data_IF_698815338246
#
_entry.id   IF_698815338246
#
_cell.length_a   1.000
_cell.length_b   1.000
_cell.length_c   1.000
_cell.angle_alpha   90.00
_cell.angle_beta   90.00
_cell.angle_gamma   90.00
#
_symmetry.space_group_name_H-M   'P 1'
#
loop_
_entity.id
_entity.type
_entity.pdbx_description
1 polymer ?
#
# COMPACT_ATOMS: atom_id res chain seq x y z
N UNK A 1 74.42 6.41 -10.88
CA UNK A 1 73.27 6.20 -11.23
C UNK A 1 72.82 4.43 -10.86
N UNK A 2 72.45 3.74 -10.16
CA UNK A 2 72.07 2.37 -10.08
C UNK A 2 71.06 1.89 -10.81
N UNK A 3 71.42 1.11 -11.87
CA UNK A 3 70.72 0.75 -12.65
C UNK A 3 69.94 -0.46 -12.18
N UNK A 4 68.60 -0.28 -11.40
CA UNK A 4 67.76 -1.37 -10.71
C UNK A 4 67.28 -1.95 -12.33
N UNK A 5 67.42 -3.69 -11.81
CA UNK A 5 67.21 -4.55 -12.64
C UNK A 5 65.86 -4.48 -13.08
N UNK A 6 65.67 -4.57 -14.02
CA UNK A 6 63.78 -4.41 -14.80
C UNK A 6 62.89 -5.70 -14.03
N UNK A 7 63.83 -6.83 -13.93
CA UNK A 7 63.69 -8.16 -13.27
C UNK A 7 63.34 -8.03 -11.73
N UNK A 8 63.98 -7.31 -11.19
CA UNK A 8 63.68 -7.34 -9.88
C UNK A 8 62.77 -6.37 -9.46
N UNK A 9 62.15 -5.18 -10.29
CA UNK A 9 61.16 -4.10 -10.26
C UNK A 9 59.89 -5.04 -10.81
N UNK A 10 59.97 -5.91 -11.46
CA UNK A 10 58.73 -6.69 -11.69
C UNK A 10 58.45 -7.92 -10.80
N UNK A 11 59.24 -8.22 -10.13
CA UNK A 11 59.02 -9.12 -8.92
C UNK A 11 58.46 -8.64 -7.89
N UNK A 12 59.11 -7.33 -7.49
CA UNK A 12 58.48 -6.81 -6.25
C UNK A 12 57.01 -5.99 -6.82
N UNK A 13 56.70 -5.72 -8.24
CA UNK A 13 55.23 -5.46 -7.97
C UNK A 13 54.29 -6.36 -8.09
N UNK A 14 54.83 -7.47 -8.75
CA UNK A 14 54.25 -8.70 -8.51
C UNK A 14 53.69 -8.97 -7.03
N UNK A 15 54.63 -8.77 -6.35
CA UNK A 15 54.52 -9.31 -4.58
C UNK A 15 53.84 -8.26 -4.19
N UNK A 16 54.04 -6.88 -4.38
CA UNK A 16 53.07 -5.66 -3.88
C UNK A 16 51.56 -5.98 -4.62
N UNK A 17 51.20 -6.78 -5.58
CA UNK A 17 49.82 -7.04 -5.96
C UNK A 17 49.39 -8.21 -5.64
N UNK A 18 49.82 -9.10 -5.22
CA UNK A 18 49.81 -10.26 -4.57
C UNK A 18 49.32 -10.53 -3.17
N UNK A 19 50.12 -9.27 -2.37
CA UNK A 19 49.80 -8.43 -1.08
C UNK A 19 48.28 -7.74 -0.70
N UNK A 20 48.33 -6.57 -1.82
CA UNK A 20 47.22 -6.29 -1.84
C UNK A 20 45.57 -7.41 -2.59
N UNK A 21 45.85 -8.35 -3.12
CA UNK A 21 44.33 -9.47 -3.55
C UNK A 21 44.74 -10.07 -2.09
N UNK A 22 45.40 -10.29 -1.37
CA UNK A 22 45.32 -11.31 0.12
C UNK A 22 44.41 -10.24 1.06
N UNK A 23 44.84 -8.81 0.84
CA UNK A 23 44.21 -8.02 1.71
C UNK A 23 42.96 -7.78 1.53
N UNK A 24 42.38 -7.71 -0.07
CA UNK A 24 40.84 -7.60 -0.29
C UNK A 24 40.24 -8.78 0.09
N UNK A 25 40.48 -10.17 0.03
CA UNK A 25 40.14 -11.44 0.83
C UNK A 25 39.67 -11.25 2.03
N UNK A 26 40.26 -10.52 2.84
CA UNK A 26 39.49 -10.41 3.95
C UNK A 26 38.22 -10.30 4.35
N UNK A 27 37.49 -10.85 5.19
CA UNK A 27 36.05 -10.29 5.10
C UNK A 27 36.21 -8.92 5.98
N UNK A 28 35.41 -8.09 5.43
CA UNK A 28 35.01 -6.78 5.65
C UNK A 28 33.89 -7.14 6.80
N UNK A 29 34.70 -7.20 7.99
CA UNK A 29 33.49 -6.90 9.23
C UNK A 29 32.50 -6.19 9.07
N UNK A 30 31.49 -6.52 9.13
CA UNK A 30 30.12 -5.95 8.39
C UNK A 30 29.37 -4.63 9.70
N UNK A 31 30.20 -3.71 9.28
CA UNK A 31 29.96 -2.48 10.57
C UNK A 31 28.56 -2.98 11.15
N UNK A 32 29.27 -3.11 13.03
CA UNK A 32 27.69 -3.62 13.77
C UNK A 32 26.74 -2.16 13.40
N UNK A 33 25.52 -2.73 13.12
CA UNK A 33 25.03 -1.38 13.18
C UNK A 33 24.50 -0.83 14.25
N UNK A 34 24.07 0.29 14.07
CA UNK A 34 24.13 1.29 15.85
C UNK A 34 23.26 1.84 15.81
N UNK A 35 22.53 2.18 16.93
CA UNK A 35 21.49 3.41 17.27
C UNK A 35 22.13 3.62 18.21
N UNK A 36 21.28 5.21 18.16
CA UNK A 36 21.61 6.21 19.25
C UNK A 36 20.49 6.25 20.44
N UNK A 37 20.86 6.43 21.74
CA UNK A 37 19.75 6.60 22.69
C UNK A 37 18.73 7.74 22.28
N UNK A 38 18.05 8.17 22.21
CA UNK A 38 16.77 9.67 21.71
C UNK A 38 16.98 10.75 22.97
N UNK A 39 17.87 11.74 22.29
CA UNK A 39 18.14 12.75 23.15
C UNK A 39 16.73 14.04 23.46
N UNK A 40 16.08 13.95 22.24
CA UNK A 40 15.47 15.37 21.98
C UNK A 40 13.84 14.80 23.18
N UNK A 41 13.02 16.12 22.83
CA UNK A 41 11.89 15.56 23.22
C UNK A 41 10.78 14.61 22.32
N UNK A 42 10.00 13.02 22.92
CA UNK A 42 9.68 12.75 22.30
C UNK A 42 7.71 12.30 23.16
N UNK A 43 6.82 12.78 22.68
CA UNK A 43 5.54 12.27 23.26
C UNK A 43 4.88 11.29 22.87
N UNK A 44 4.49 10.76 23.17
CA UNK A 44 3.87 9.11 22.69
C UNK A 44 2.16 9.28 23.37
N UNK A 45 1.07 9.53 22.84
CA UNK A 45 -0.33 9.82 23.63
C UNK A 45 -0.31 10.50 25.03
N UNK A 46 0.51 12.14 24.43
CA UNK A 46 0.79 13.12 25.84
C UNK A 46 1.27 12.69 26.61
N UNK A 47 2.15 11.19 26.84
CA UNK A 47 3.34 11.08 27.93
C UNK A 47 4.55 11.57 27.66
N UNK A 48 5.34 12.64 27.79
CA UNK A 48 6.46 12.66 27.75
C UNK A 48 7.53 11.57 28.40
N UNK A 49 8.30 11.02 27.28
CA UNK A 49 9.46 9.59 27.37
C UNK A 49 10.61 10.11 28.18
N UNK A 50 10.88 9.79 29.38
CA UNK A 50 12.39 9.49 30.05
C UNK A 50 12.65 8.50 29.60
N UNK A 51 13.57 8.97 28.67
CA UNK A 51 14.42 7.97 27.74
C UNK A 51 15.80 7.87 28.96
N UNK A 52 15.68 8.69 29.81
CA UNK A 52 17.06 8.34 30.91
C UNK A 52 17.47 7.63 31.81
N UNK A 53 15.96 7.83 32.27
CA UNK A 53 15.62 6.36 33.66
C UNK A 53 15.17 5.18 33.07
N UNK A 54 14.83 4.84 31.36
CA UNK A 54 13.84 3.80 30.66
C UNK A 54 15.32 2.66 30.54
N UNK A 55 14.68 1.26 31.09
CA UNK A 55 15.23 0.23 30.60
C UNK A 55 15.35 -0.16 29.43
N UNK A 56 14.53 0.35 28.86
CA UNK A 56 14.42 0.03 27.11
C UNK A 56 13.94 1.32 26.16
N UNK A 57 15.09 2.36 26.56
CA UNK A 57 14.94 3.40 26.25
C UNK A 57 14.25 4.18 24.59
N UNK A 58 14.02 5.18 23.90
CA UNK A 58 13.68 5.30 22.17
C UNK A 58 15.15 4.93 21.84
N UNK A 59 15.32 4.46 20.92
CA UNK A 59 16.30 4.68 19.76
C UNK A 59 16.38 5.35 18.72
N UNK A 60 17.62 5.79 18.01
CA UNK A 60 17.44 6.75 17.03
C UNK A 60 18.14 5.97 16.01
N UNK A 61 17.71 5.79 14.51
CA UNK A 61 19.11 4.84 13.62
C UNK A 61 18.39 5.61 12.57
N UNK A 62 19.58 6.40 11.70
CA UNK A 62 19.20 7.39 10.50
C UNK A 62 18.35 8.11 10.79
N UNK A 63 18.26 8.90 11.76
CA UNK A 63 17.28 9.78 12.38
C UNK A 63 15.74 9.96 12.50
N UNK A 64 15.71 8.23 12.26
CA UNK A 64 14.42 7.73 12.67
C UNK A 64 14.08 7.44 14.07
N UNK A 65 13.03 7.88 14.97
CA UNK A 65 12.79 7.58 16.11
C UNK A 65 12.49 6.13 16.13
N UNK A 66 12.81 4.93 17.21
CA UNK A 66 12.26 3.85 17.27
C UNK A 66 11.80 3.66 18.40
N UNK A 67 10.54 2.60 18.88
CA UNK A 67 9.99 2.19 20.38
C UNK A 67 10.13 0.53 20.37
N UNK A 68 10.76 0.56 21.80
CA UNK A 68 10.98 -1.04 21.94
C UNK A 68 9.40 -1.74 21.86
N UNK A 69 8.95 -2.65 21.35
CA UNK A 69 8.39 -3.05 21.28
C UNK A 69 7.93 -4.44 22.36
N UNK A 70 8.04 -3.45 23.81
CA UNK A 70 7.36 -4.33 25.12
C UNK A 70 6.09 -4.62 25.25
N UNK A 71 5.58 -5.36 26.30
CA UNK A 71 4.38 -5.97 26.63
C UNK A 71 3.51 -4.73 26.93
N UNK A 72 4.41 -3.54 27.82
CA UNK A 72 3.70 -2.41 28.36
C UNK A 72 3.63 -1.54 27.09
N UNK A 73 4.88 -1.11 26.20
CA UNK A 73 4.75 0.07 25.79
C UNK A 73 3.72 -0.28 24.30
N UNK A 74 3.95 -1.28 24.00
CA UNK A 74 2.72 -2.09 22.65
C UNK A 74 1.66 -1.70 23.05
N UNK A 75 1.11 -1.89 24.06
CA UNK A 75 -0.02 -1.98 24.94
C UNK A 75 -0.84 -0.41 24.96
N UNK A 76 0.53 0.33 25.65
CA UNK A 76 0.09 1.91 25.39
C UNK A 76 -0.02 2.58 24.05
N UNK A 77 0.79 1.93 22.94
CA UNK A 77 0.66 2.13 21.61
C UNK A 77 -0.25 1.85 20.85
N UNK A 78 -1.45 0.54 21.37
CA UNK A 78 -2.44 0.24 20.52
C UNK A 78 -2.33 -0.89 19.44
N UNK A 79 -0.83 -1.44 19.49
CA UNK A 79 0.04 -2.07 19.17
C UNK A 79 -0.14 -3.94 19.59
N UNK A 80 -0.69 -5.17 19.19
CA UNK A 80 -0.30 -6.01 19.45
C UNK A 80 0.67 -6.53 18.79
N UNK A 81 1.40 -8.02 19.91
CA UNK A 81 2.86 -9.04 19.07
C UNK A 81 2.34 -10.24 19.07
N UNK A 82 2.60 -10.92 18.29
CA UNK A 82 2.10 -12.47 18.41
C UNK A 82 3.08 -13.68 17.84
N UNK A 83 3.45 -14.28 18.81
CA UNK A 83 5.35 -14.40 18.54
C UNK A 83 4.62 -16.45 18.25
N UNK A 84 5.15 -16.66 17.45
CA UNK A 84 5.18 -18.13 16.68
C UNK A 84 6.10 -18.69 16.93
N UNK A 85 6.42 -19.85 18.27
CA UNK A 85 7.98 -20.17 18.26
C UNK A 85 8.44 -21.42 17.45
N UNK A 86 7.24 -21.68 16.87
CA UNK A 86 7.54 -23.06 15.85
C UNK A 86 8.01 -22.62 14.11
N UNK A 87 7.40 -21.34 13.50
CA UNK A 87 7.74 -21.27 12.71
C UNK A 87 8.52 -19.68 12.85
N UNK A 88 8.93 -19.69 14.06
CA UNK A 88 10.05 -18.36 14.23
C UNK A 88 9.48 -16.91 13.00
N UNK A 89 8.61 -16.92 13.73
CA UNK A 89 8.01 -15.45 12.72
C UNK A 89 7.21 -14.54 14.33
N UNK A 90 7.59 -13.07 14.17
CA UNK A 90 6.99 -12.14 15.04
C UNK A 90 5.11 -11.81 14.22
N UNK A 91 4.41 -11.52 14.49
CA UNK A 91 3.40 -10.91 14.30
C UNK A 91 3.04 -9.70 14.62
N UNK A 92 2.82 -8.73 14.20
CA UNK A 92 2.54 -6.86 14.65
C UNK A 92 1.26 -6.90 14.19
N UNK A 93 0.46 -6.11 15.23
CA UNK A 93 -0.68 -5.40 14.41
C UNK A 93 -1.55 -4.22 15.06
N UNK A 94 -1.98 -3.77 14.39
CA UNK A 94 -2.48 -2.26 14.80
C UNK A 94 -3.94 -2.20 15.53
N UNK A 95 -4.18 -2.04 16.31
CA UNK A 95 -5.64 -2.11 16.92
C UNK A 95 -6.29 -3.03 18.15
N UNK A 96 -4.87 -3.10 19.01
CA UNK A 96 -4.49 -4.19 19.73
C UNK A 96 -5.17 -3.28 21.29
N UNK A 97 -5.04 -3.95 22.46
CA UNK A 97 -6.02 -3.58 23.22
C UNK A 97 -4.83 -2.52 24.19
N UNK A 98 -5.42 -1.08 24.32
CA UNK A 98 -4.80 -0.04 24.86
C UNK A 98 -4.75 0.09 26.28
N UNK A 99 -4.18 0.25 26.94
CA UNK A 99 -3.18 0.43 28.50
C UNK A 99 -2.45 1.82 28.88
N UNK A 100 -2.82 2.00 30.21
CA UNK A 100 -2.28 2.96 30.40
C UNK A 100 -0.66 3.28 30.74
N UNK A 101 -0.21 4.57 30.43
CA UNK A 101 1.22 4.03 30.36
C UNK A 101 2.02 3.32 31.43
N UNK A 102 2.97 2.85 31.47
CA UNK A 102 3.76 1.99 32.64
C UNK A 102 4.89 2.36 32.18
N UNK A 103 5.52 3.08 32.87
CA UNK A 103 7.30 3.33 33.28
C UNK A 103 8.14 1.90 33.61
N UNK A 104 9.02 1.75 32.59
CA UNK A 104 10.01 0.43 32.48
C UNK A 104 11.17 1.15 32.78
N UNK A 105 11.50 1.69 34.48
CA UNK A 105 12.73 1.69 34.69
C UNK A 105 13.50 0.99 34.95
N UNK A 106 14.66 1.88 34.58
CA UNK A 106 16.41 0.99 34.26
C UNK A 106 17.48 1.75 34.20
N UNK A 107 18.61 1.25 33.91
CA UNK A 107 19.70 2.32 33.36
C UNK A 107 19.57 2.75 32.09
N UNK A 108 19.81 3.46 31.52
CA UNK A 108 19.81 3.25 30.05
C UNK A 108 21.15 3.46 29.65
N UNK A 109 21.39 3.06 28.75
CA UNK A 109 23.05 3.62 28.26
C UNK A 109 23.16 5.30 27.77
N UNK A 110 24.34 5.67 28.06
CA UNK A 110 24.95 6.45 27.07
C UNK A 110 25.14 6.93 25.76
N UNK A 111 24.41 7.92 24.92
CA UNK A 111 25.50 7.51 23.41
C UNK A 111 24.53 6.54 22.63
N UNK A 112 25.62 6.08 22.01
CA UNK A 112 25.10 5.10 20.78
C UNK A 112 25.28 3.22 21.29
N UNK A 113 24.65 2.56 21.13
CA UNK A 113 24.06 1.03 21.01
C UNK A 113 24.42 0.51 20.02
N UNK A 114 24.89 -0.65 20.18
CA UNK A 114 24.97 -2.22 19.51
C UNK A 114 23.71 -2.47 18.96
N UNK A 115 22.96 -2.44 18.02
CA UNK A 115 21.87 -3.56 17.84
C UNK A 115 22.07 -4.54 16.43
N UNK A 116 20.46 -5.57 16.64
CA UNK A 116 20.92 -6.71 15.17
C UNK A 116 19.96 -6.45 14.55
N UNK A 117 20.22 -7.14 13.40
CA UNK A 117 19.23 -7.72 12.50
C UNK A 117 18.07 -8.56 13.21
N UNK A 118 16.75 -8.66 13.40
CA UNK A 118 15.92 -10.35 13.80
C UNK A 118 16.25 -11.65 12.35
N UNK A 119 16.54 -12.38 13.14
CA UNK A 119 16.83 -13.66 12.19
C UNK A 119 15.27 -14.27 11.88
N UNK A 120 14.40 -13.86 12.60
CA UNK A 120 12.93 -14.43 12.20
C UNK A 120 12.18 -13.40 11.21
N UNK A 121 11.55 -14.19 10.69
CA UNK A 121 10.02 -13.36 10.01
C UNK A 121 9.50 -12.66 10.67
N UNK A 122 9.02 -11.54 10.23
CA UNK A 122 8.51 -10.24 10.80
C UNK A 122 7.02 -9.61 10.01
N UNK A 123 5.88 -9.81 10.42
CA UNK A 123 4.32 -9.73 9.98
C UNK A 123 4.20 -8.30 10.26
N UNK A 124 3.96 -7.40 9.65
CA UNK A 124 3.33 -6.03 10.05
C UNK A 124 1.57 -5.71 9.62
N UNK A 125 0.58 -6.08 10.54
CA UNK A 125 -1.04 -5.80 9.86
C UNK A 125 -1.36 -7.11 8.80
N UNK A 126 -0.59 -8.39 8.76
CA UNK A 126 -0.58 -9.18 7.93
C UNK A 126 0.50 -9.86 7.00
N UNK A 127 1.19 -8.55 6.69
CA UNK A 127 1.68 -7.94 5.95
C UNK A 127 3.38 -8.85 6.39
N UNK A 128 3.75 -10.00 5.55
CA UNK A 128 5.19 -10.12 6.13
C UNK A 128 6.42 -8.86 5.04
N UNK A 129 7.32 -9.21 5.68
CA UNK A 129 8.03 -7.75 5.53
C UNK A 129 9.55 -7.91 5.06
N UNK A 130 10.04 -7.67 4.14
CA UNK A 130 11.43 -8.00 3.93
C UNK A 130 12.47 -6.58 4.53
N UNK A 131 12.96 -7.24 5.67
CA UNK A 131 13.31 -6.36 6.70
C UNK A 131 15.26 -6.29 6.26
N UNK A 132 15.62 -7.19 5.37
CA UNK A 132 17.00 -7.16 5.22
C UNK A 132 17.09 -5.86 4.18
N UNK A 133 16.35 -4.94 3.50
CA UNK A 133 16.76 -4.44 2.11
C UNK A 133 15.87 -3.25 2.24
N UNK A 134 15.49 -3.20 3.93
CA UNK A 134 14.30 -1.80 4.50
C UNK A 134 15.55 -1.03 4.81
N UNK A 135 15.50 0.24 4.28
CA UNK A 135 16.25 1.68 5.00
C UNK A 135 15.77 2.11 6.25
N UNK A 136 14.73 1.64 6.63
CA UNK A 136 14.50 1.71 8.25
C UNK A 136 14.36 0.10 8.90
N UNK A 137 15.06 -0.60 8.93
CA UNK A 137 14.80 -2.37 9.25
C UNK A 137 14.47 -1.81 10.81
N UNK A 138 13.41 -2.90 11.11
CA UNK A 138 13.51 -3.34 12.21
C UNK A 138 14.31 -4.04 12.76
N UNK A 139 15.22 -3.96 14.27
CA UNK A 139 16.05 -4.53 14.88
C UNK A 139 15.83 -4.82 15.99
N UNK A 140 16.95 -5.53 16.89
CA UNK A 140 17.04 -5.97 18.50
C UNK A 140 18.11 -5.42 19.11
N UNK A 141 17.57 -5.05 20.24
CA UNK A 141 18.65 -4.49 21.42
C UNK A 141 18.13 -4.59 22.68
N UNK A 142 18.63 -5.25 23.67
CA UNK A 142 18.41 -5.88 24.48
C UNK A 142 17.78 -7.18 24.55
N UNK A 143 17.24 -7.95 23.54
CA UNK A 143 16.73 -8.90 23.25
C UNK A 143 14.65 -8.59 23.08
N UNK A 144 14.87 -7.41 22.90
CA UNK A 144 13.35 -6.69 22.42
C UNK A 144 13.67 -6.02 20.95
N UNK A 145 12.50 -6.51 20.22
CA UNK A 145 12.45 -5.62 19.18
C UNK A 145 12.20 -4.00 19.20
N UNK A 146 12.91 -3.72 17.87
CA UNK A 146 12.60 -2.08 18.55
C UNK A 146 11.56 -1.98 16.94
N UNK A 147 10.65 -1.20 16.87
CA UNK A 147 9.76 -0.97 15.65
C UNK A 147 10.29 0.57 15.19
N UNK A 148 10.23 1.06 14.03
CA UNK A 148 10.37 2.62 13.38
C UNK A 148 9.49 3.16 13.05
N UNK A 149 9.37 4.22 14.00
CA UNK A 149 8.24 5.64 13.71
C UNK A 149 8.58 6.69 12.42
N UNK A 150 8.43 5.43 11.45
CA UNK A 150 8.38 6.23 10.09
C UNK A 150 6.53 6.75 9.73
N UNK A 151 7.11 7.81 9.20
CA UNK A 151 5.46 8.50 8.50
C UNK A 151 4.87 6.88 8.24
N UNK A 152 5.86 6.28 6.95
CA UNK A 152 4.85 5.34 6.71
C UNK A 152 4.30 4.07 7.69
N UNK A 153 4.84 3.36 8.71
CA UNK A 153 4.23 2.84 9.73
C UNK A 153 3.44 3.72 10.80
N UNK A 154 4.11 4.56 11.08
CA UNK A 154 3.29 5.13 12.44
C UNK A 154 1.74 5.76 11.98
N UNK A 155 2.26 6.44 10.48
CA UNK A 155 0.70 7.18 9.94
C UNK A 155 0.48 5.73 8.43
N UNK A 156 0.29 5.74 7.90
CA UNK A 156 -0.17 5.37 6.56
C UNK A 156 -0.65 3.52 7.36
N UNK A 157 0.27 3.21 7.64
CA UNK A 157 0.10 1.50 8.24
C UNK A 157 -0.86 1.49 9.78
N UNK A 158 -0.66 2.45 11.09
CA UNK A 158 -1.15 2.05 11.73
C UNK A 158 -2.32 3.09 12.09
N UNK A 159 -1.95 4.34 11.24
CA UNK A 159 -2.97 5.29 11.07
C UNK A 159 -2.67 5.99 12.70
N UNK A 160 -1.97 6.24 13.03
CA UNK A 160 -1.13 7.18 14.60
C UNK A 160 -1.17 8.61 13.34
N UNK A 161 -1.82 9.57 14.60
CA UNK A 161 -1.02 11.04 14.26
C UNK A 161 0.51 11.18 14.44
N UNK A 162 0.78 12.02 13.45
CA UNK A 162 2.23 12.17 13.32
C UNK A 162 2.60 13.15 13.45
N UNK A 163 3.22 14.08 14.24
CA UNK A 163 3.88 15.29 14.07
C UNK A 163 5.52 15.59 15.06
N UNK A 164 6.07 16.47 14.00
CA UNK A 164 7.23 17.28 14.39
C UNK A 164 7.71 18.38 14.12
N UNK A 165 8.07 18.99 15.41
CA UNK A 165 8.67 20.26 14.89
C UNK A 165 10.08 20.35 16.05
N UNK A 166 11.00 21.30 15.99
CA UNK A 166 11.83 21.94 16.34
C UNK A 166 11.98 22.35 17.99
N UNK A 167 11.04 22.31 18.23
CA UNK A 167 10.54 23.02 19.62
C UNK A 167 9.64 21.89 20.46
N UNK A 168 9.00 21.52 19.71
CA UNK A 168 8.40 20.22 20.87
C UNK A 168 8.90 18.31 20.26
N UNK A 169 9.54 18.20 19.53
CA UNK A 169 10.07 17.05 19.10
C UNK A 169 9.20 15.95 18.19
N UNK A 170 9.36 15.08 18.09
CA UNK A 170 8.39 14.22 17.84
C UNK A 170 7.36 13.45 18.47
N UNK A 171 6.08 13.92 18.18
CA UNK A 171 4.91 13.49 19.06
C UNK A 171 4.15 12.82 18.17
N UNK A 172 3.88 11.38 18.58
CA UNK A 172 2.89 10.50 17.99
C UNK A 172 1.43 10.45 19.11
N UNK A 173 0.38 10.22 18.80
CA UNK A 173 -1.25 9.91 19.32
C UNK A 173 -1.77 9.10 18.61
N UNK A 174 -1.55 8.06 19.30
CA UNK A 174 -2.34 6.76 19.04
C UNK A 174 -3.74 6.74 19.53
N UNK A 175 -4.27 7.66 20.67
CA UNK A 175 -5.41 7.75 20.92
C UNK A 175 -6.81 8.79 20.01
N UNK A 176 -5.69 9.59 19.75
CA UNK A 176 -6.67 10.15 18.27
C UNK A 176 -6.58 8.61 17.10
N UNK A 177 -7.59 8.19 16.86
CA UNK A 177 -7.57 7.67 15.82
C UNK A 177 -7.40 8.88 14.39
N UNK A 178 -6.66 7.75 13.87
CA UNK A 178 -6.04 8.31 12.51
C UNK A 178 -7.78 9.33 11.79
N UNK A 179 -7.32 10.55 11.25
CA UNK A 179 -7.95 10.62 10.36
C UNK A 179 -7.52 9.83 9.33
N UNK A 180 -8.08 8.69 9.13
CA UNK A 180 -8.10 7.58 8.12
C UNK A 180 -8.18 8.70 7.41
N UNK A 181 -7.24 8.22 6.16
CA UNK A 181 -7.48 8.61 4.77
C UNK A 181 -8.48 8.22 4.43
N UNK A 182 -9.66 9.16 4.19
CA UNK A 182 -11.19 9.07 4.48
C UNK A 182 -11.56 7.64 3.41
N UNK A 183 -12.09 6.50 4.25
CA UNK A 183 -12.06 4.95 3.20
C UNK A 183 -14.09 5.54 2.58
N UNK A 184 -14.08 6.11 3.48
CA UNK A 184 -15.98 6.66 2.90
C UNK A 184 -16.22 7.69 1.95
N UNK A 185 -16.64 8.00 1.05
CA UNK A 185 -16.84 8.85 0.66
C UNK A 185 -17.04 10.38 1.18
N UNK A 186 -16.62 10.91 0.81
CA UNK A 186 -17.20 12.42 1.44
C UNK A 186 -17.61 13.44 0.45
N UNK A 187 -18.11 13.08 -0.25
CA UNK A 187 -19.03 14.47 -1.53
C UNK A 187 -19.79 15.65 -1.26
N UNK A 188 -19.82 15.64 0.55
CA UNK A 188 -20.52 16.65 0.99
C UNK A 188 -22.17 16.50 1.31
N UNK A 189 -22.79 15.42 0.81
CA UNK A 189 -24.14 14.96 0.22
C UNK A 189 -24.20 13.54 1.12
N UNK A 190 -24.84 13.87 2.18
CA UNK A 190 -24.88 12.44 3.10
C UNK A 190 -25.50 11.38 2.32
N UNK A 191 -26.59 11.25 1.18
CA UNK A 191 -27.17 10.36 0.55
C UNK A 191 -26.86 9.88 -0.63
N UNK A 192 -25.83 10.96 -1.43
CA UNK A 192 -25.02 9.91 -2.14
C UNK A 192 -23.29 9.59 -1.40
N UNK A 193 -23.07 9.78 -0.69
CA UNK A 193 -21.83 9.18 0.18
C UNK A 193 -22.66 7.71 0.59
N UNK A 194 -23.49 7.42 1.20
CA UNK A 194 -24.18 6.39 1.37
C UNK A 194 -24.48 5.42 0.26
N UNK A 195 -24.79 5.90 -1.42
CA UNK A 195 -24.81 5.28 -2.37
C UNK A 195 -23.35 4.80 -2.69
N UNK A 196 -22.52 5.73 -2.83
CA UNK A 196 -21.25 5.10 -2.53
C UNK A 196 -20.21 3.92 -2.09
N UNK A 197 -20.81 4.31 -0.85
CA UNK A 197 -20.11 3.41 0.13
C UNK A 197 -20.80 1.70 -0.94
N UNK A 198 -22.23 1.88 -0.96
CA UNK A 198 -22.39 0.46 -1.38
C UNK A 198 -22.11 0.41 -2.43
N UNK A 199 -21.46 0.93 -3.49
CA UNK A 199 -21.21 0.72 -4.38
C UNK A 199 -19.28 0.34 -4.11
N UNK A 200 -18.94 1.07 -3.06
CA UNK A 200 -17.13 0.63 -3.06
C UNK A 200 -17.35 -0.70 -2.13
N UNK A 201 -18.31 -0.98 -1.65
CA UNK A 201 -18.48 -2.09 -1.28
C UNK A 201 -18.63 -3.55 -1.66
N UNK A 202 -19.33 -2.89 -2.78
CA UNK A 202 -19.62 -4.07 -4.29
C UNK A 202 -18.28 -4.39 -5.18
N UNK A 203 -17.19 -3.33 -5.21
CA UNK A 203 -16.19 -3.30 -6.24
C UNK A 203 -15.30 -4.74 -5.02
N UNK A 204 -14.68 -4.06 -3.84
CA UNK A 204 -14.08 -4.72 -2.78
C UNK A 204 -14.51 -5.81 -2.50
N UNK A 205 -15.68 -6.09 -2.78
CA UNK A 205 -15.73 -7.81 -2.74
C UNK A 205 -15.64 -8.44 -4.18
N UNK A 206 -15.88 -7.76 -5.00
CA UNK A 206 -15.53 -8.26 -6.50
C UNK A 206 -16.73 -9.19 -7.07
N UNK A 207 -16.55 -10.00 -8.01
CA UNK A 207 -18.06 -11.07 -8.56
C UNK A 207 -18.19 -10.65 -10.02
N UNK A 208 -19.92 -11.49 -10.32
CA UNK A 208 -19.53 -11.73 -11.48
C UNK A 208 -20.91 -10.54 -12.28
N UNK A 209 -20.88 -10.23 -13.17
CA UNK A 209 -21.62 -9.77 -13.98
C UNK A 209 -22.16 -9.92 -15.72
N UNK A 210 -23.34 -9.44 -15.65
CA UNK A 210 -23.89 -9.61 -17.15
C UNK A 210 -23.76 -8.18 -17.70
N UNK A 211 -22.89 -7.89 -18.81
CA UNK A 211 -22.55 -6.98 -19.72
C UNK A 211 -23.31 -6.73 -20.92
N UNK A 212 -22.98 -5.28 -21.24
CA UNK A 212 -23.62 -5.01 -22.28
C UNK A 212 -22.90 -3.84 -22.78
N UNK A 213 -22.62 -4.02 -23.97
CA UNK A 213 -21.50 -2.11 -24.59
C UNK A 213 -21.88 -2.10 -25.71
N UNK A 214 -22.27 -0.96 -26.09
CA UNK A 214 -23.35 -0.17 -27.15
C UNK A 214 -22.11 0.98 -27.53
N UNK A 215 -21.89 0.63 -28.73
CA UNK A 215 -20.97 1.38 -29.27
C UNK A 215 -20.37 1.06 -30.77
N UNK A 216 -19.73 2.37 -31.70
CA UNK A 216 -19.58 2.23 -33.36
C UNK A 216 -20.21 1.19 -34.05
N UNK A 217 -21.80 1.51 -34.03
CA UNK A 217 -23.13 0.84 -34.27
C UNK A 217 -23.44 -0.78 -34.10
N UNK A 218 -22.70 -1.29 -33.30
CA UNK A 218 -22.81 -2.28 -32.89
C UNK A 218 -23.62 -2.46 -30.83
N UNK A 219 -24.12 -3.73 -30.42
CA UNK A 219 -24.50 -3.91 -29.25
C UNK A 219 -24.17 -5.66 -29.07
N UNK A 220 -22.95 -5.37 -27.88
CA UNK A 220 -22.49 -6.85 -27.62
C UNK A 220 -22.91 -6.99 -26.05
N UNK A 221 -23.26 -8.31 -25.79
CA UNK A 221 -23.52 -8.96 -24.70
C UNK A 221 -22.63 -9.27 -24.35
N UNK A 222 -22.19 -9.93 -22.80
CA UNK A 222 -20.99 -10.63 -22.92
C UNK A 222 -21.50 -11.18 -20.82
N UNK A 223 -20.56 -12.01 -20.71
CA UNK A 223 -20.20 -12.11 -18.80
C UNK A 223 -19.12 -11.45 -18.51
N UNK A 224 -18.81 -11.21 -17.42
CA UNK A 224 -17.83 -10.40 -16.84
C UNK A 224 -17.32 -11.18 -15.48
N UNK A 225 -16.09 -11.00 -15.37
CA UNK A 225 -15.74 -11.24 -13.41
C UNK A 225 -14.90 -9.97 -13.20
N UNK A 226 -15.20 -9.42 -12.21
CA UNK A 226 -14.09 -8.82 -10.95
C UNK A 226 -13.39 -9.90 -10.21
N UNK A 227 -12.04 -10.28 -10.35
CA UNK A 227 -11.02 -11.04 -9.36
C UNK A 227 -10.28 -9.39 -8.66
N UNK A 228 -10.89 -9.89 -7.09
CA UNK A 228 -9.96 -8.60 -6.10
C UNK A 228 -9.11 -9.89 -5.38
N UNK A 229 -7.54 -9.77 -5.39
CA UNK A 229 -6.60 -9.78 -4.66
C UNK A 229 -6.39 -8.62 -3.69
N UNK A 230 -5.80 -8.92 -2.18
CA UNK A 230 -5.12 -7.78 -1.70
C UNK A 230 -4.11 -8.63 -1.00
N UNK A 231 -2.87 -7.72 -1.48
CA UNK A 231 -1.55 -8.26 -0.50
C UNK A 231 -1.70 -6.66 0.66
N UNK A 232 -0.66 -6.90 1.13
CA UNK A 232 -0.47 -5.49 2.62
C UNK A 232 -0.14 -4.38 1.60
N UNK A 233 0.73 -4.56 0.42
CA UNK A 233 0.89 -3.05 -0.45
C UNK A 233 0.45 -2.45 -1.58
N UNK A 234 -0.54 -3.43 -2.37
CA UNK A 234 -1.52 -3.54 -3.30
C UNK A 234 -2.77 -4.66 -3.38
N UNK A 235 -3.85 -3.53 -3.72
CA UNK A 235 -4.75 -4.59 -4.14
C UNK A 235 -5.11 -4.62 -5.71
N UNK A 236 -4.89 -5.50 -5.98
CA UNK A 236 -5.26 -6.01 -7.45
C UNK A 236 -6.33 -6.25 -7.71
N UNK A 237 -7.39 -5.42 -8.89
CA UNK A 237 -7.97 -6.14 -9.16
C UNK A 237 -8.50 -6.47 -10.74
N UNK A 238 -8.48 -7.98 -11.22
CA UNK A 238 -8.65 -8.30 -12.70
C UNK A 238 -10.03 -8.09 -13.08
N UNK A 239 -10.24 -7.53 -14.64
CA UNK A 239 -11.51 -7.75 -15.02
C UNK A 239 -11.25 -8.20 -16.30
N UNK A 240 -12.12 -9.38 -16.26
CA UNK A 240 -12.33 -10.28 -17.65
C UNK A 240 -13.41 -10.17 -17.89
N UNK A 241 -13.82 -10.33 -19.09
CA UNK A 241 -15.23 -10.91 -20.01
C UNK A 241 -14.89 -11.68 -20.45
N UNK A 242 -16.31 -12.52 -21.57
CA UNK A 242 -16.87 -13.51 -22.25
C UNK A 242 -17.88 -13.17 -23.34
N UNK A 243 -17.78 -12.74 -24.54
CA UNK A 243 -16.54 -12.20 -25.02
C UNK A 243 -15.80 -11.01 -24.35
N UNK A 244 -14.76 -11.06 -24.89
CA UNK A 244 -14.12 -9.48 -24.36
C UNK A 244 -14.62 -8.49 -25.62
N UNK A 245 -15.13 -7.60 -25.34
CA UNK A 245 -15.87 -6.72 -26.13
C UNK A 245 -15.29 -5.34 -26.75
N UNK A 246 -14.07 -5.11 -25.37
CA UNK A 246 -13.59 -3.38 -25.30
C UNK A 246 -12.13 -3.63 -26.33
N UNK A 247 -11.58 -4.21 -27.20
CA UNK A 247 -10.57 -4.00 -28.05
C UNK A 247 -10.14 -5.80 -28.66
N UNK A 248 -9.38 -5.42 -29.70
CA UNK A 248 -9.18 -6.59 -30.23
C UNK A 248 -8.09 -7.32 -29.23
N UNK A 249 -7.90 -8.79 -29.32
CA UNK A 249 -6.68 -9.60 -28.75
C UNK A 249 -6.82 -9.52 -27.13
N UNK A 250 -7.98 -8.49 -26.59
CA UNK A 250 -8.09 -8.49 -25.39
C UNK A 250 -8.63 -9.49 -24.40
N UNK A 251 -8.00 -9.40 -22.95
CA UNK A 251 -8.60 -10.73 -22.29
C UNK A 251 -8.61 -10.10 -21.00
N UNK A 252 -8.21 -9.01 -20.63
CA UNK A 252 -8.58 -8.43 -19.05
C UNK A 252 -7.73 -6.65 -19.15
N UNK A 253 -8.29 -6.83 -18.01
CA UNK A 253 -7.66 -5.28 -17.24
C UNK A 253 -7.24 -5.65 -15.99
N UNK A 254 -6.00 -5.19 -15.72
CA UNK A 254 -5.53 -4.73 -14.31
C UNK A 254 -5.45 -3.52 -13.74
N UNK A 255 -5.96 -3.40 -12.42
CA UNK A 255 -5.90 -2.14 -11.65
C UNK A 255 -5.36 -2.66 -10.51
N UNK A 256 -4.33 -1.94 -10.21
CA UNK A 256 -3.28 -2.28 -9.30
C UNK A 256 -3.79 -1.01 -8.02
N UNK A 257 -4.24 -1.04 -7.08
CA UNK A 257 -4.68 0.14 -5.56
C UNK A 257 -3.26 -0.08 -4.44
N UNK A 258 -2.21 1.04 -4.64
CA UNK A 258 -1.62 0.72 -3.70
C UNK A 258 -2.02 0.93 -2.41
N UNK A 259 -1.64 0.25 -1.45
CA UNK A 259 -1.80 0.54 -0.01
C UNK A 259 -0.85 1.69 0.50
N UNK A 260 0.27 1.69 0.29
CA UNK A 260 1.05 2.75 0.73
C UNK A 260 0.27 4.61 -0.03
N UNK A 261 -0.19 3.97 -1.05
CA UNK A 261 -1.20 5.38 -1.18
C UNK A 261 -2.04 5.61 -0.80
N UNK A 262 -2.86 5.19 -0.23
CA UNK A 262 -4.30 4.57 0.47
C UNK A 262 -5.20 3.28 0.06
N UNK A 263 -4.86 2.80 -0.92
CA UNK A 263 -5.46 1.19 -1.11
C UNK A 263 -6.63 1.92 -2.10
N UNK A 264 -7.35 1.67 -2.05
CA UNK A 264 -8.98 1.98 -2.97
C UNK A 264 -8.86 3.53 -3.04
N UNK A 265 -8.67 4.51 -1.93
CA UNK A 265 -8.68 5.59 -2.06
C UNK A 265 -7.49 6.35 -2.48
N UNK A 266 -6.42 5.81 -3.61
CA UNK A 266 -5.42 6.24 -4.28
C UNK A 266 -5.96 6.00 -5.26
N UNK A 267 -5.35 7.21 -6.29
CA UNK A 267 -5.50 6.68 -7.96
C UNK A 267 -4.91 5.17 -8.16
N UNK A 268 -5.47 4.76 -9.23
CA UNK A 268 -5.39 3.36 -9.92
C UNK A 268 -4.62 3.42 -10.53
N UNK A 269 -3.40 2.37 -10.90
CA UNK A 269 -2.61 2.05 -12.06
C UNK A 269 -3.79 0.79 -12.70
N UNK A 270 -3.85 1.41 -13.92
CA UNK A 270 -4.70 0.24 -14.56
C UNK A 270 -3.48 -0.13 -16.22
N UNK A 271 -3.35 -1.11 -16.07
CA UNK A 271 -2.88 -1.79 -17.45
C UNK A 271 -4.20 -2.70 -18.26
N UNK A 272 -3.86 -3.15 -19.55
CA UNK A 272 -4.50 -4.08 -20.64
C UNK A 272 -3.17 -5.01 -20.73
N UNK A 273 -4.13 -6.00 -20.69
CA UNK A 273 -3.77 -8.06 -20.86
C UNK A 273 -4.53 -8.23 -22.23
N UNK A 274 -3.32 -8.71 -23.51
CA UNK A 274 -3.90 -9.57 -24.71
C UNK A 274 -3.15 -10.39 -24.39
N UNK A 275 -3.00 -11.47 -25.48
CA UNK A 275 -3.13 -12.76 -25.91
C UNK A 275 -1.31 -11.97 -27.14
N UNK A 276 -0.64 -12.51 -26.86
CA UNK A 276 0.92 -12.20 -27.29
C UNK A 276 0.54 -13.26 -28.93
N UNK A 277 0.38 -12.81 -30.03
CA UNK A 277 0.44 -13.51 -31.37
C UNK A 277 2.44 -13.53 -31.60
N UNK A 278 3.42 -13.12 -30.62
CA UNK A 278 4.74 -13.44 -30.65
C UNK A 278 5.39 -14.33 -30.51
N UNK A 279 4.37 -14.80 -29.30
CA UNK A 279 5.24 -16.02 -28.95
C UNK A 279 4.67 -17.41 -29.08
N UNK A 280 4.86 -17.32 -30.24
CA UNK A 280 4.12 -18.41 -31.04
C UNK A 280 3.86 -19.70 -30.24
N UNK A 281 2.14 -20.50 -30.38
CA UNK A 281 1.93 -22.20 -29.95
C UNK A 281 3.01 -22.64 -29.15
N UNK A 282 2.72 -22.11 -27.48
CA UNK A 282 3.19 -22.93 -26.13
C UNK A 282 1.66 -22.46 -25.99
N UNK A 283 1.18 -24.37 -25.75
CA UNK A 283 -0.16 -24.20 -25.47
C UNK A 283 -0.70 -23.47 -24.62
N UNK A 284 -0.65 -22.32 -24.19
CA UNK A 284 -1.16 -21.56 -23.10
C UNK A 284 -1.42 -20.21 -23.55
N UNK A 285 -2.22 -19.82 -23.51
CA UNK A 285 -1.98 -17.83 -23.77
C UNK A 285 -1.43 -17.57 -22.67
N UNK A 286 -0.31 -16.60 -23.68
CA UNK A 286 0.66 -15.94 -22.64
C UNK A 286 0.31 -14.06 -22.83
N UNK A 287 -0.08 -13.50 -21.93
CA UNK A 287 -0.73 -12.48 -21.82
C UNK A 287 0.63 -11.49 -21.18
N UNK A 288 0.45 -10.81 -22.58
CA UNK A 288 1.57 -9.38 -22.40
C UNK A 288 0.99 -8.24 -22.18
N UNK A 289 1.16 -7.50 -21.58
CA UNK A 289 0.78 -6.01 -21.77
C UNK A 289 0.53 -5.20 -22.95
N UNK A 290 -0.31 -4.94 -23.15
CA UNK A 290 -0.62 -4.08 -24.32
C UNK A 290 -0.84 -3.11 -24.54
N UNK A 291 -0.43 -2.13 -25.50
CA UNK A 291 -1.14 -0.30 -25.70
C UNK A 291 -2.05 -0.24 -26.18
N UNK A 292 -3.33 -0.17 -26.09
CA UNK A 292 -4.73 0.16 -26.83
C UNK A 292 -4.94 1.73 -26.50
N UNK A 293 -4.79 2.60 -27.68
CA UNK A 293 -5.57 4.25 -26.77
C UNK A 293 -6.91 4.17 -27.80
N UNK A 294 -7.58 3.89 -27.33
CA UNK A 294 -9.04 3.73 -28.21
C UNK A 294 -9.95 4.10 -27.31
N UNK A 295 -11.14 4.52 -27.91
CA UNK A 295 -12.38 4.73 -26.98
C UNK A 295 -13.44 3.68 -26.03
N UNK A 296 -13.12 2.58 -27.11
CA UNK A 296 -13.69 1.19 -26.18
C UNK A 296 -12.90 0.56 -25.13
N UNK A 297 -11.37 1.19 -25.59
CA UNK A 297 -10.54 0.31 -24.08
C UNK A 297 -11.02 0.94 -23.24
N UNK A 298 -10.75 2.51 -23.44
CA UNK A 298 -10.87 3.66 -22.08
C UNK A 298 -12.23 3.23 -21.09
N UNK A 299 -13.31 2.65 -21.80
CA UNK A 299 -14.66 2.62 -21.38
C UNK A 299 -14.11 1.68 -20.54
N UNK A 300 -13.61 0.63 -20.46
CA UNK A 300 -13.81 -0.85 -19.99
C UNK A 300 -12.52 0.36 -18.65
N UNK A 301 -11.82 1.08 -18.79
CA UNK A 301 -10.90 1.62 -17.45
C UNK A 301 -11.79 2.41 -16.94
N UNK A 302 -12.51 3.06 -17.27
CA UNK A 302 -13.65 3.60 -16.46
C UNK A 302 -14.51 2.92 -15.51
N UNK A 303 -14.73 1.71 -16.00
CA UNK A 303 -15.69 0.73 -15.36
C UNK A 303 -14.58 0.43 -14.13
N UNK A 304 -13.16 0.70 -13.83
CA UNK A 304 -12.70 0.44 -12.62
C UNK A 304 -12.42 1.21 -12.01
N UNK A 305 -12.27 2.44 -12.83
CA UNK A 305 -12.06 3.50 -12.00
C UNK A 305 -13.67 4.39 -11.33
N UNK A 306 -14.24 3.44 -11.87
CA UNK A 306 -16.31 4.10 -11.12
C UNK A 306 -15.74 3.39 -9.77
N UNK A 307 -14.97 3.79 -9.05
CA UNK A 307 -15.21 3.38 -7.14
C UNK A 307 -14.54 4.89 -6.72
N UNK A 308 -15.39 4.99 -5.57
CA UNK A 308 -15.42 6.41 -5.15
C UNK A 308 -14.72 6.70 -3.37
N UNK A 309 -14.13 5.76 -3.41
CA UNK A 309 -13.66 5.60 -2.09
C UNK A 309 -12.84 6.66 -1.64
N UNK A 310 -12.69 7.48 -0.31
CA UNK A 310 -12.21 8.33 -0.12
C UNK A 310 -11.84 9.56 -1.15
N UNK A 311 -10.79 9.60 -1.10
CA UNK A 311 -10.41 11.31 -1.62
C UNK A 311 -10.94 10.55 -3.25
N UNK A 312 -11.11 9.71 -3.61
CA UNK A 312 -11.50 10.00 -5.17
C UNK A 312 -12.86 9.93 -5.68
N UNK A 313 -13.86 10.46 -4.30
CA UNK A 313 -14.78 10.94 -4.79
C UNK A 313 -14.70 11.90 -5.00
N UNK A 314 -13.94 12.84 -4.96
CA UNK A 314 -13.70 14.21 -5.22
C UNK A 314 -13.40 14.17 -6.74
N UNK A 315 -13.19 13.18 -7.42
CA UNK A 315 -13.49 12.70 -8.80
C UNK A 315 -14.95 13.15 -9.53
N UNK A 316 -15.85 13.06 -8.54
CA UNK A 316 -17.12 13.07 -9.42
C UNK A 316 -17.49 14.81 -9.26
N UNK A 317 -17.27 15.41 -10.15
CA UNK A 317 -17.33 16.83 -10.82
C UNK A 317 -18.99 17.37 -10.67
N UNK A 318 -19.76 16.66 -10.73
CA UNK A 318 -21.23 16.52 -10.46
C UNK A 318 -21.88 15.51 -9.94
N UNK A 319 -22.81 15.66 -9.60
CA UNK A 319 -23.96 14.34 -8.82
C UNK A 319 -24.69 14.71 -9.06
N UNK A 320 -26.37 13.92 -9.14
CA UNK A 320 -27.86 14.26 -9.37
C UNK A 320 -28.14 12.89 -8.76
N UNK A 321 -28.98 12.84 -7.94
CA UNK A 321 -30.18 11.92 -7.83
C UNK A 321 -31.38 11.84 -8.58
N UNK A 322 -31.60 10.71 -9.98
CA UNK A 322 -32.25 11.12 -10.79
C UNK A 322 -33.46 10.06 -10.72
N UNK A 323 -33.43 9.28 -10.22
CA UNK A 323 -34.68 8.24 -9.44
C UNK A 323 -34.10 8.06 -8.02
N UNK A 324 -35.83 7.88 -7.10
CA UNK A 324 -36.11 7.53 -5.49
C UNK A 324 -37.40 7.01 -5.60
N UNK A 325 -37.50 5.79 -5.59
CA UNK A 325 -38.67 4.65 -5.03
C UNK A 325 -38.45 4.03 -4.04
N UNK A 326 -39.40 4.00 -2.92
CA UNK A 326 -39.07 3.28 -2.42
C UNK A 326 -37.11 2.98 -1.66
N UNK A 327 -36.49 1.81 -1.43
CA UNK A 327 -35.61 1.51 -1.19
C UNK A 327 -34.60 1.87 -2.31
N UNK A 328 -35.09 1.70 -3.60
CA UNK A 328 -34.43 2.15 -5.09
C UNK A 328 -33.86 3.53 -4.78
N UNK A 329 -32.70 3.41 -5.69
CA UNK A 329 -32.36 5.14 -5.88
C UNK A 329 -31.70 4.87 -7.13
N UNK A 330 -31.26 5.65 -8.55
CA UNK A 330 -30.83 6.29 -9.19
C UNK A 330 -29.31 7.51 -9.09
N UNK A 331 -28.09 7.46 -9.33
CA UNK A 331 -27.44 8.33 -9.32
C UNK A 331 -27.04 8.56 -10.68
N UNK A 332 -26.71 10.00 -11.20
CA UNK A 332 -25.57 10.08 -12.35
C UNK A 332 -24.83 10.91 -11.99
N UNK A 333 -23.63 10.99 -11.95
CA UNK A 333 -23.10 11.24 -11.63
C UNK A 333 -21.53 11.64 -12.61
N UNK A 334 -21.09 12.77 -12.71
CA UNK A 334 -20.19 13.44 -14.01
C UNK A 334 -18.32 12.97 -13.23
N UNK A 335 -17.53 12.38 -13.93
CA UNK A 335 -16.48 11.84 -13.22
C UNK A 335 -15.36 12.45 -14.22
N UNK A 336 -14.43 13.23 -13.41
CA UNK A 336 -12.94 13.54 -14.16
C UNK A 336 -12.06 12.01 -14.27
N UNK A 337 -11.98 11.64 -15.21
CA UNK A 337 -10.59 10.58 -15.38
C UNK A 337 -9.82 10.93 -16.42
N UNK A 338 -8.65 10.69 -16.68
CA UNK A 338 -7.89 11.22 -18.32
C UNK A 338 -7.06 9.96 -17.71
N UNK A 339 -7.43 9.45 -19.24
CA UNK A 339 -6.38 8.26 -19.76
C UNK A 339 -6.55 8.25 -20.91
N UNK A 340 -4.99 8.30 -21.87
CA UNK A 340 -5.19 8.18 -22.88
C UNK A 340 -5.98 9.03 -23.91
N UNK A 341 -5.74 10.46 -23.41
CA UNK A 341 -6.54 11.58 -24.31
C UNK A 341 -7.93 11.87 -24.06
N UNK A 342 -8.32 10.80 -23.24
CA UNK A 342 -9.55 10.82 -22.66
C UNK A 342 -9.59 11.69 -21.50
N UNK A 343 -10.59 12.62 -21.01
CA UNK A 343 -10.90 13.35 -19.83
C UNK A 343 -11.83 13.24 -18.64
N UNK A 344 -13.11 12.49 -18.86
CA UNK A 344 -13.68 12.11 -18.54
C UNK A 344 -14.97 10.84 -18.89
N UNK A 345 -15.79 10.55 -17.63
CA UNK A 345 -17.53 9.66 -18.37
C UNK A 345 -18.45 10.35 -17.42
N UNK A 346 -19.43 9.73 -17.62
CA UNK A 346 -20.72 10.21 -16.87
C UNK A 346 -20.98 8.17 -16.36
N UNK A 347 -21.36 8.38 -15.45
CA UNK A 347 -21.99 6.59 -14.37
C UNK A 347 -23.10 7.12 -14.02
N UNK A 348 -24.18 6.03 -14.26
CA UNK A 348 -25.70 5.89 -13.30
C UNK A 348 -24.97 4.53 -12.66
N UNK A 349 -25.41 4.71 -10.95
CA UNK A 349 -25.50 4.20 -10.35
C UNK A 349 -26.65 3.82 -9.94
N UNK A 350 -27.47 2.62 -9.95
CA UNK A 350 -28.91 2.28 -9.19
C UNK A 350 -28.37 1.30 -8.20
N UNK A 351 -29.31 1.49 -6.93
CA UNK A 351 -28.60 0.63 -5.84
C UNK A 351 -30.01 0.53 -4.97
N UNK A 352 -29.75 -0.58 -4.28
CA UNK A 352 -31.30 -1.03 -2.89
C UNK A 352 -30.80 -0.53 -1.85
N UNK A 353 -31.18 0.68 -1.24
CA UNK A 353 -30.32 1.19 -0.24
C UNK A 353 -30.57 0.46 1.17
N UNK A 354 -31.60 -0.40 1.21
CA UNK A 354 -32.49 -1.43 2.32
C UNK A 354 -31.54 -2.59 2.48
N UNK A 355 -31.25 -3.31 1.16
CA UNK A 355 -30.77 -4.35 0.79
C UNK A 355 -29.17 -4.29 0.46
N UNK A 356 -28.77 -2.74 0.80
CA UNK A 356 -27.14 -2.56 0.55
C UNK A 356 -26.29 -3.27 -0.93
N UNK A 357 -27.21 -3.39 -1.75
CA UNK A 357 -26.87 -3.35 -2.79
C UNK A 357 -26.50 -2.99 -4.02
N UNK A 358 -25.92 -3.18 -5.54
CA UNK A 358 -25.80 -2.52 -6.77
C UNK A 358 -26.93 -3.11 -7.36
N UNK A 359 -27.33 -2.81 -8.01
CA UNK A 359 -28.46 -3.02 -8.80
C UNK A 359 -28.25 -2.85 -10.51
N UNK A 360 -27.58 -1.68 -10.98
CA UNK A 360 -26.97 -1.41 -11.94
C UNK A 360 -25.55 -0.68 -12.03
N UNK A 361 -24.77 -0.47 -12.99
CA UNK A 361 -23.64 0.51 -12.92
C UNK A 361 -24.10 0.51 -14.85
N UNK A 362 -23.89 2.22 -15.32
CA UNK A 362 -24.08 2.54 -16.48
C UNK A 362 -23.00 3.49 -16.40
N UNK A 363 -22.00 2.91 -17.63
CA UNK A 363 -20.78 4.29 -17.50
C UNK A 363 -21.27 4.93 -19.19
N UNK A 364 -20.94 5.98 -19.48
CA UNK A 364 -20.93 6.23 -21.15
C UNK A 364 -19.76 7.67 -21.19
N UNK A 365 -19.38 6.99 -21.92
CA UNK A 365 -18.02 7.88 -22.88
C UNK A 365 -19.03 8.62 -24.05
N UNK A 366 -18.01 9.18 -24.93
CA UNK A 366 -18.60 10.24 -26.38
C UNK A 366 -19.27 8.84 -27.18
N UNK A 367 -18.55 8.00 -27.52
CA UNK A 367 -19.54 6.88 -28.65
C UNK A 367 -19.61 5.72 -28.13
N UNK A 368 -19.65 5.28 -26.49
CA UNK A 368 -19.74 4.06 -25.66
C UNK A 368 -20.85 3.89 -24.43
N UNK A 369 -21.55 3.14 -24.86
CA UNK A 369 -22.44 3.29 -23.12
C UNK A 369 -22.17 1.57 -22.84
N UNK A 370 -22.00 1.50 -21.60
CA UNK A 370 -21.25 0.07 -20.71
C UNK A 370 -22.63 0.03 -20.14
N UNK A 371 -23.00 -0.92 -19.99
CA UNK A 371 -24.62 -1.38 -18.82
C UNK A 371 -23.86 -2.61 -17.99
N UNK A 372 -23.71 -2.70 -16.90
CA UNK A 372 -22.99 -3.78 -15.79
C UNK A 372 -24.31 -3.88 -14.90
N UNK A 373 -24.57 -5.69 -15.20
CA UNK A 373 -25.43 -6.20 -13.92
C UNK A 373 -25.28 -6.74 -12.90
N UNK A 374 -24.88 -6.35 -11.84
CA UNK A 374 -24.27 -7.71 -11.01
C UNK A 374 -25.11 -8.82 -11.08
N UNK A 375 -24.53 -10.80 -11.61
CA UNK A 375 -25.35 -11.38 -11.34
C UNK A 375 -25.87 -12.14 -10.37
#
# INVERSE_FOLDING_TARGET
MSTINKTFLRILLAIACCIALAFSLLPQADAAMRADVVTGKVTLNGQVIDNKNAKYPLLSYSNITYFPMTYHLSRFMGVETDWNNASKSLNITAGGAQSAYVAEPGKAPRGSVSVTLPSYRISVNGALIDNKEATYPIFNYNGVTYFPLTFRYAYESFGWGYQWDAENGLRIDTTSAPARVPTEPNTGNAALDKALTILNSKYATGGKYHGMLEGGGKKTGFDAALDVSSTPDVTTVKFTAEPFPFFDNGVSYFANYYAVKGGFASDEQISISGNSPELGDVGYPIYAEVAVWAENSYIGKCFLDCQFAGARSKHITDAKRVSSSGSTETWELAVAFASDGFTGYTAELSIDTVKSIVTQIVIRTANYTLTMTPA
#
